data_IF_792465153174
#
_entry.id   IF_792465153174
#
_cell.length_a   1.000
_cell.length_b   1.000
_cell.length_c   1.000
_cell.angle_alpha   90.00
_cell.angle_beta   90.00
_cell.angle_gamma   90.00
#
_symmetry.space_group_name_H-M   'P 1'
#
loop_
_entity.id
_entity.type
_entity.pdbx_description
1 polymer ?
#
# COMPACT_ATOMS: atom_id res chain seq x y z
N UNK A 1 -60.04 23.02 -23.30
CA UNK A 1 -60.35 24.49 -23.59
C UNK A 1 -58.89 24.96 -22.40
N UNK A 2 -58.27 25.83 -22.71
CA UNK A 2 -57.20 26.61 -22.12
C UNK A 2 -57.50 27.22 -20.63
N UNK A 3 -56.46 27.75 -20.06
CA UNK A 3 -54.71 28.12 -20.25
C UNK A 3 -54.24 27.73 -19.17
N UNK A 4 -52.98 27.13 -19.31
CA UNK A 4 -51.52 27.99 -19.35
C UNK A 4 -51.04 29.27 -18.60
N UNK A 5 -50.09 29.42 -17.29
CA UNK A 5 -49.17 30.57 -17.48
C UNK A 5 -48.02 29.88 -16.51
N UNK A 6 -46.74 29.68 -17.09
CA UNK A 6 -45.66 29.51 -16.78
C UNK A 6 -45.07 30.84 -15.87
N UNK A 7 -43.32 30.77 -15.17
CA UNK A 7 -42.77 30.83 -15.41
C UNK A 7 -41.42 30.20 -14.36
N UNK A 8 -40.11 29.58 -14.61
CA UNK A 8 -39.20 30.28 -14.01
C UNK A 8 -38.46 29.12 -13.00
N UNK A 9 -37.42 28.89 -12.98
CA UNK A 9 -35.71 29.24 -13.20
C UNK A 9 -34.75 28.51 -13.32
N UNK A 10 -33.32 28.61 -13.94
CA UNK A 10 -32.46 28.40 -14.34
C UNK A 10 -31.81 27.70 -13.27
N UNK A 11 -30.76 26.78 -13.96
CA UNK A 11 -29.63 26.53 -13.49
C UNK A 11 -29.14 25.25 -12.40
N UNK A 12 -28.53 24.48 -12.30
CA UNK A 12 -26.96 24.01 -12.46
C UNK A 12 -26.34 22.69 -11.92
N UNK A 13 -25.80 22.47 -12.95
CA UNK A 13 -24.76 21.22 -13.16
C UNK A 13 -24.17 21.56 -12.01
N UNK A 14 -23.99 20.22 -11.42
CA UNK A 14 -23.33 19.60 -10.24
C UNK A 14 -22.57 18.18 -10.22
N UNK A 15 -21.63 18.02 -11.32
CA UNK A 15 -20.46 16.72 -11.14
C UNK A 15 -19.88 16.49 -9.68
N UNK A 16 -20.48 15.76 -8.93
CA UNK A 16 -20.05 15.33 -7.53
C UNK A 16 -20.04 13.65 -7.29
N UNK A 17 -19.20 13.26 -7.69
CA UNK A 17 -18.72 12.07 -7.76
C UNK A 17 -17.80 11.87 -6.33
N UNK A 18 -18.65 12.58 -5.05
CA UNK A 18 -17.16 12.21 -3.68
C UNK A 18 -17.79 10.44 -3.69
N UNK A 19 -16.45 9.85 -4.29
CA UNK A 19 -16.32 8.54 -3.48
C UNK A 19 -15.68 8.89 -2.00
N UNK A 20 -16.76 8.02 -0.98
CA UNK A 20 -16.61 8.28 0.05
C UNK A 20 -15.24 7.37 0.82
N UNK A 21 -14.23 8.56 0.71
CA UNK A 21 -13.33 7.56 2.00
C UNK A 21 -13.09 7.33 2.78
N UNK A 22 -14.26 7.07 3.35
CA UNK A 22 -14.63 7.23 5.16
C UNK A 22 -14.80 6.19 5.62
N UNK A 23 -15.20 4.76 5.15
CA UNK A 23 -15.34 3.11 5.39
C UNK A 23 -13.83 2.72 5.90
N UNK A 24 -13.00 3.24 5.63
CA UNK A 24 -11.16 2.29 6.42
C UNK A 24 -11.07 2.47 7.60
N UNK A 25 -11.64 3.19 8.66
CA UNK A 25 -11.68 2.97 9.76
C UNK A 25 -12.57 2.52 10.75
N UNK A 26 -12.93 1.03 10.70
CA UNK A 26 -12.76 -0.09 11.63
C UNK A 26 -11.98 -0.52 12.00
N UNK A 27 -11.21 0.55 12.69
CA UNK A 27 -9.45 0.90 13.43
C UNK A 27 -10.03 -0.63 14.64
N UNK A 28 -9.70 -1.63 14.54
CA UNK A 28 -9.28 -2.51 16.02
C UNK A 28 -7.95 -2.77 15.58
N UNK A 29 -6.89 -1.98 16.33
CA UNK A 29 -5.57 -1.63 16.16
C UNK A 29 -4.88 -2.98 16.18
N UNK A 30 -5.45 -3.96 16.69
CA UNK A 30 -5.30 -5.48 16.77
C UNK A 30 -5.42 -6.46 15.70
N UNK A 31 -6.36 -5.73 14.47
CA UNK A 31 -6.94 -6.68 13.41
C UNK A 31 -5.81 -7.13 12.54
N UNK A 32 -5.83 -8.05 11.49
CA UNK A 32 -4.94 -8.00 10.48
C UNK A 32 -5.10 -7.03 9.63
N UNK A 33 -4.28 -6.23 9.19
CA UNK A 33 -4.44 -5.55 7.94
C UNK A 33 -5.12 -6.38 6.92
N UNK A 34 -6.20 -5.41 5.59
CA UNK A 34 -6.58 -6.03 4.83
C UNK A 34 -5.53 -5.92 3.36
N UNK A 35 -4.15 -6.29 3.21
CA UNK A 35 -2.98 -5.71 2.58
C UNK A 35 -2.17 -7.23 2.86
N UNK A 36 -1.83 -7.82 1.83
CA UNK A 36 -1.04 -8.32 1.62
C UNK A 36 0.50 -8.30 1.61
N UNK A 37 1.25 -9.36 1.80
CA UNK A 37 2.99 -8.75 2.27
C UNK A 37 3.52 -8.11 1.29
N UNK A 38 3.07 -8.55 -0.45
CA UNK A 38 3.53 -7.86 -1.46
C UNK A 38 3.37 -6.59 -0.94
N UNK A 39 2.20 -6.09 -0.68
CA UNK A 39 1.31 -4.62 -0.82
C UNK A 39 2.29 -3.61 0.55
N UNK A 40 2.09 -4.45 1.53
CA UNK A 40 3.60 -3.92 2.93
C UNK A 40 4.54 -3.53 2.39
N UNK A 41 5.24 -4.52 1.44
CA UNK A 41 6.61 -3.97 1.44
C UNK A 41 6.53 -3.13 0.08
N UNK A 42 5.61 -3.05 -0.41
CA UNK A 42 5.20 -2.16 -1.55
C UNK A 42 5.24 -0.53 -0.72
N UNK A 43 4.38 -0.53 -0.25
CA UNK A 43 3.60 0.92 0.38
C UNK A 43 5.06 1.28 1.37
N UNK A 44 5.77 0.44 1.66
CA UNK A 44 7.12 0.41 2.65
C UNK A 44 8.11 1.31 1.92
N UNK A 45 8.72 0.85 0.79
CA UNK A 45 9.58 0.80 -0.47
C UNK A 45 9.11 2.62 -0.50
N UNK A 46 7.53 2.43 -1.34
CA UNK A 46 7.70 3.81 -1.99
C UNK A 46 7.69 5.13 -0.97
N UNK A 47 7.05 4.75 0.54
CA UNK A 47 7.16 6.15 1.47
C UNK A 47 8.82 6.02 1.63
N UNK A 48 9.67 5.66 1.75
CA UNK A 48 11.18 5.44 1.71
C UNK A 48 11.50 6.31 0.99
N UNK A 49 12.08 7.97 1.15
CA UNK A 49 12.56 9.27 0.71
C UNK A 49 13.73 8.50 -0.43
N UNK A 50 14.15 7.11 -0.55
CA UNK A 50 15.78 6.79 -1.24
C UNK A 50 14.84 5.89 -2.14
N UNK A 51 13.95 5.75 -1.66
CA UNK A 51 13.12 4.49 -2.27
C UNK A 51 13.49 2.91 -2.68
N UNK A 52 14.34 3.01 -1.33
CA UNK A 52 15.02 1.21 -1.16
C UNK A 52 14.98 1.44 0.13
N UNK A 53 14.70 0.15 0.79
CA UNK A 53 14.78 -0.27 2.39
C UNK A 53 15.16 -1.37 2.55
N UNK A 54 16.33 -1.63 3.94
CA UNK A 54 16.49 -2.78 4.04
C UNK A 54 15.41 -3.98 4.74
N UNK A 55 16.14 -4.88 4.67
CA UNK A 55 15.16 -6.21 5.66
C UNK A 55 14.52 -5.16 6.48
N UNK A 56 15.46 -4.99 7.39
CA UNK A 56 15.17 -4.92 9.05
C UNK A 56 14.23 -3.08 9.28
N UNK A 57 14.50 -2.72 7.89
CA UNK A 57 13.30 -1.05 7.73
C UNK A 57 11.96 -1.79 8.00
N UNK A 58 11.75 -2.30 6.61
CA UNK A 58 10.92 -2.77 5.88
C UNK A 58 9.96 -3.27 7.82
N UNK A 59 10.54 -4.03 8.18
CA UNK A 59 10.04 -4.80 9.44
C UNK A 59 9.80 -3.90 10.41
N UNK A 60 10.30 -2.47 10.84
CA UNK A 60 9.95 -1.47 11.58
C UNK A 60 8.76 -0.79 11.10
N UNK A 61 8.89 -0.35 10.31
CA UNK A 61 8.05 0.38 9.13
C UNK A 61 6.56 -0.25 9.39
N UNK A 62 6.62 -1.67 9.19
CA UNK A 62 5.15 -2.27 9.14
C UNK A 62 5.09 -2.14 10.93
N UNK A 63 5.76 -2.44 11.68
CA UNK A 63 5.18 -2.50 13.31
C UNK A 63 4.88 -0.91 13.47
N UNK A 64 5.57 -0.37 13.37
CA UNK A 64 5.08 0.85 13.46
C UNK A 64 3.53 1.69 13.36
N UNK A 65 3.36 1.09 11.60
CA UNK A 65 1.93 1.60 10.81
C UNK A 65 1.25 0.39 11.32
N UNK A 66 1.57 -0.88 11.91
CA UNK A 66 0.60 -1.66 11.97
C UNK A 66 0.42 -2.40 13.37
N UNK A 67 0.37 -2.42 14.12
CA UNK A 67 0.27 -2.75 15.51
C UNK A 67 0.14 -4.62 15.85
N UNK A 68 -0.73 -4.84 14.57
CA UNK A 68 -1.10 -6.75 14.53
C UNK A 68 -0.03 -6.95 14.81
N UNK A 69 1.51 -6.52 13.72
CA UNK A 69 2.72 -7.48 13.56
C UNK A 69 3.62 -7.24 14.40
N UNK A 70 3.18 -6.62 15.75
CA UNK A 70 4.56 -6.64 16.75
C UNK A 70 4.40 -7.94 17.80
N UNK A 71 3.07 -8.61 17.50
CA UNK A 71 3.31 -10.30 17.77
C UNK A 71 3.89 -11.64 16.95
N UNK A 72 4.50 -12.78 17.50
CA UNK A 72 4.39 -13.25 15.93
C UNK A 72 5.17 -13.39 15.03
N UNK A 73 6.24 -12.34 15.46
CA UNK A 73 7.38 -11.95 14.87
C UNK A 73 8.36 -12.88 13.53
N UNK A 74 8.58 -13.86 14.09
CA UNK A 74 8.77 -14.73 13.27
C UNK A 74 8.29 -15.34 12.01
N UNK A 75 6.99 -15.61 12.16
CA UNK A 75 5.69 -16.14 11.00
C UNK A 75 5.74 -15.42 9.77
N UNK A 76 5.34 -14.03 10.54
CA UNK A 76 5.39 -13.17 9.32
C UNK A 76 6.73 -12.56 8.27
N UNK A 77 7.53 -12.33 9.62
CA UNK A 77 8.82 -12.04 9.06
C UNK A 77 9.38 -13.04 8.25
N UNK A 78 9.03 -14.30 8.32
CA UNK A 78 9.62 -15.37 7.30
C UNK A 78 8.41 -15.35 6.33
N UNK A 79 7.53 -14.71 5.97
CA UNK A 79 6.77 -14.67 4.58
C UNK A 79 6.99 -13.33 4.41
N UNK A 80 7.46 -12.19 5.12
CA UNK A 80 8.30 -11.13 4.52
C UNK A 80 9.81 -11.37 3.50
N UNK A 81 10.33 -12.27 3.88
CA UNK A 81 11.96 -12.79 3.41
C UNK A 81 11.54 -13.75 2.13
N UNK A 82 10.44 -14.43 2.18
CA UNK A 82 9.98 -15.32 1.24
C UNK A 82 9.28 -14.29 0.04
N UNK A 83 8.25 -13.26 0.47
CA UNK A 83 7.95 -12.33 -0.60
C UNK A 83 9.03 -11.55 -1.23
N UNK A 84 9.77 -10.96 -1.02
CA UNK A 84 11.44 -10.23 -1.56
C UNK A 84 12.11 -11.16 -2.40
N UNK A 85 12.16 -12.55 -2.06
CA UNK A 85 13.27 -13.72 -2.55
C UNK A 85 12.21 -14.16 -3.97
N UNK A 86 10.79 -14.38 -3.46
CA UNK A 86 9.97 -14.81 -5.00
C UNK A 86 9.18 -14.03 -5.98
N UNK A 87 9.16 -12.42 -5.45
CA UNK A 87 8.42 -12.09 -6.46
C UNK A 87 9.47 -11.12 -7.16
N UNK A 88 9.35 -11.23 -8.64
CA UNK A 88 10.58 -10.59 -8.97
C UNK A 88 10.31 -8.74 -9.10
N UNK A 89 9.16 -8.44 -8.60
CA UNK A 89 8.79 -7.16 -8.36
C UNK A 89 10.09 -6.35 -7.57
N UNK A 90 10.16 -6.87 -6.34
CA UNK A 90 11.60 -6.85 -5.53
C UNK A 90 12.79 -7.27 -5.74
N UNK A 91 13.50 -6.31 -6.05
CA UNK A 91 15.07 -6.60 -6.33
C UNK A 91 16.06 -5.83 -5.55
N UNK A 92 16.81 -6.79 -5.11
CA UNK A 92 18.38 -6.93 -4.26
C UNK A 92 18.89 -6.17 -4.93
N UNK A 93 19.47 -5.10 -4.25
CA UNK A 93 20.70 -4.08 -4.32
C UNK A 93 21.72 -3.97 -3.53
N UNK A 94 22.99 -4.29 -4.08
CA UNK A 94 24.20 -4.15 -2.73
C UNK A 94 24.74 -2.69 -2.52
N UNK A 95 24.71 -2.86 -0.85
CA UNK A 95 25.46 -1.62 0.01
C UNK A 95 26.68 -1.34 -0.81
N UNK A 96 26.67 -0.20 -1.19
CA UNK A 96 27.93 0.45 -1.31
C UNK A 96 29.17 0.00 -0.43
N UNK A 97 30.54 -0.18 -1.21
CA UNK A 97 32.03 -0.58 -0.62
C UNK A 97 31.84 0.54 0.97
N UNK A 98 31.98 1.84 0.67
CA UNK A 98 31.95 2.88 1.53
C UNK A 98 30.86 3.35 2.72
N UNK A 99 29.92 1.90 2.51
CA UNK A 99 28.54 1.98 3.95
C UNK A 99 28.34 0.43 4.16
N UNK A 100 29.40 -0.04 5.17
CA UNK A 100 29.31 -1.09 5.68
C UNK A 100 28.09 -1.46 6.73
N UNK A 101 27.31 -2.26 6.00
CA UNK A 101 26.27 -2.74 6.79
C UNK A 101 25.73 -3.87 6.91
N UNK A 102 24.62 -4.55 7.95
CA UNK A 102 24.10 -5.79 7.56
C UNK A 102 23.12 -5.55 6.31
N UNK A 103 23.00 -6.57 5.96
CA UNK A 103 21.61 -6.92 4.29
C UNK A 103 22.18 -6.05 3.54
N UNK A 104 21.05 -6.33 2.40
CA UNK A 104 21.00 -5.40 1.04
C UNK A 104 20.08 -4.82 1.01
N UNK A 105 19.60 -3.69 0.45
CA UNK A 105 18.88 -2.78 0.14
C UNK A 105 17.90 -4.01 -0.63
N UNK A 106 16.56 -3.39 -0.80
CA UNK A 106 15.55 -3.92 -1.73
C UNK A 106 14.92 -2.61 -2.07
N UNK A 107 14.44 -2.50 -3.29
CA UNK A 107 13.96 -1.68 -4.14
C UNK A 107 12.66 -2.32 -5.08
N UNK A 108 11.89 -1.55 -5.60
CA UNK A 108 11.07 -2.18 -6.62
C UNK A 108 11.66 -1.92 -7.86
N UNK A 109 11.34 -3.49 -8.64
CA UNK A 109 11.37 -3.17 -9.83
C UNK A 109 11.14 -1.66 -10.96
N UNK A 110 11.61 -1.30 -12.07
CA UNK A 110 11.28 0.01 -12.71
C UNK A 110 9.94 -0.24 -13.15
N UNK A 111 9.85 -1.52 -14.06
CA UNK A 111 8.33 -1.98 -14.65
C UNK A 111 7.13 -2.38 -13.65
N UNK A 112 7.44 -2.30 -12.02
CA UNK A 112 6.42 -2.64 -11.13
C UNK A 112 5.74 -1.94 -10.66
N UNK A 113 6.14 -0.52 -10.90
CA UNK A 113 5.56 0.72 -10.32
C UNK A 113 4.12 0.74 -10.70
N UNK A 114 3.64 0.71 -11.63
CA UNK A 114 2.45 0.27 -12.16
C UNK A 114 1.28 -0.39 -12.25
N UNK A 115 1.91 -1.33 -11.31
CA UNK A 115 1.10 -2.69 -10.85
C UNK A 115 0.11 -2.06 -9.38
N UNK A 116 0.77 -1.17 -8.63
CA UNK A 116 0.29 -1.10 -7.44
C UNK A 116 -0.53 0.36 -7.45
N UNK A 117 -0.55 1.24 -8.61
CA UNK A 117 -0.94 2.73 -8.61
C UNK A 117 -2.67 3.11 -8.94
N UNK A 118 -2.88 1.36 -9.34
CA UNK A 118 -4.54 1.20 -9.31
C UNK A 118 -5.40 0.70 -8.85
N UNK A 119 -4.60 0.22 -7.53
CA UNK A 119 -5.43 0.23 -6.51
C UNK A 119 -5.38 -1.53 -6.05
N UNK A 120 -4.28 -2.31 -6.49
CA UNK A 120 -4.40 -3.82 -6.39
C UNK A 120 -3.33 -3.47 -5.23
N UNK A 121 -3.48 -3.14 -3.90
CA UNK A 121 -2.57 -3.57 -2.84
C UNK A 121 -3.52 -4.62 -1.63
N UNK A 122 -4.51 -4.33 -2.20
CA UNK A 122 -5.82 -5.56 -1.40
C UNK A 122 -5.64 -6.92 -2.03
N UNK A 123 -5.84 -7.73 -1.07
CA UNK A 123 -5.37 -9.02 -1.00
C UNK A 123 -6.63 -9.46 -2.31
N UNK A 124 -6.18 -10.34 -3.26
CA UNK A 124 -7.02 -10.83 -4.11
C UNK A 124 -8.09 -11.71 -3.47
N UNK A 125 -9.36 -11.20 -3.41
CA UNK A 125 -10.70 -12.42 -2.94
C UNK A 125 -10.37 -13.55 -3.73
N UNK A 126 -10.44 -14.89 -2.79
CA UNK A 126 -11.00 -15.93 -3.63
C UNK A 126 -11.88 -15.81 -4.15
N UNK A 127 -11.48 -16.33 -5.43
CA UNK A 127 -12.92 -16.65 -6.52
C UNK A 127 -13.43 -18.21 -6.16
#
# INVERSE_FOLDING_TARGET
>A
MNPCMSPMAYSQSNLGRTRDAKTFKRSYPHAKPPYSYISLITMAIQQAPSKMLTLSEIYQWIMDLFPYYRQNQQRWQNSIRHSLSFNDCFVKVARSPDKPGKGSYWTLHPDSGNMFENGCYLRRQKR
#
